data_IF_227841134224
#
_entry.id   IF_227841134224
#
_cell.length_a   1.000
_cell.length_b   1.000
_cell.length_c   1.000
_cell.angle_alpha   90.00
_cell.angle_beta   90.00
_cell.angle_gamma   90.00
#
_symmetry.space_group_name_H-M   'P 1'
#
loop_
_entity.id
_entity.type
_entity.pdbx_description
1 polymer ?
#
# COMPACT_ATOMS: atom_id res chain seq x y z
N UNK A 1 1.89 -26.36 37.62
CA UNK A 1 1.57 -26.44 36.00
C UNK A 1 0.55 -24.87 35.83
N UNK A 2 0.02 -24.47 36.85
CA UNK A 2 -0.59 -22.83 37.09
C UNK A 2 -0.51 -21.79 36.40
N UNK A 3 1.13 -21.48 36.59
CA UNK A 3 1.59 -20.16 35.99
C UNK A 3 1.76 -20.43 34.43
N UNK A 4 1.73 -21.20 33.65
CA UNK A 4 2.16 -21.07 32.50
C UNK A 4 0.88 -20.77 31.82
N UNK A 5 -0.53 -21.29 31.94
CA UNK A 5 -1.52 -21.30 31.35
C UNK A 5 -1.65 -19.36 31.81
N UNK A 6 -1.63 -18.91 32.84
CA UNK A 6 -1.95 -17.82 32.91
C UNK A 6 -0.82 -16.65 31.89
N UNK A 7 0.24 -16.94 31.74
CA UNK A 7 1.79 -15.96 30.71
C UNK A 7 0.72 -16.23 29.39
N UNK A 8 0.64 -17.84 28.91
CA UNK A 8 -0.12 -17.57 27.77
C UNK A 8 -1.35 -17.16 27.58
N UNK A 9 -2.11 -16.92 28.75
CA UNK A 9 -3.57 -15.91 28.76
C UNK A 9 -3.29 -14.34 27.77
N UNK A 10 -2.48 -14.18 29.13
CA UNK A 10 -1.82 -12.59 29.32
C UNK A 10 -1.62 -12.26 28.23
N UNK A 11 0.12 -12.89 27.73
CA UNK A 11 0.51 -12.77 26.08
C UNK A 11 -0.68 -12.57 24.87
N UNK A 12 -1.31 -13.39 24.46
CA UNK A 12 -2.58 -13.98 23.57
C UNK A 12 -3.54 -12.43 24.21
N UNK A 13 -3.97 -12.17 24.57
CA UNK A 13 -4.84 -10.95 25.49
C UNK A 13 -3.72 -9.80 24.70
N UNK A 14 -2.59 -9.61 25.04
CA UNK A 14 -1.97 -8.38 24.73
C UNK A 14 -1.49 -8.28 23.44
N UNK A 15 -1.58 -9.46 22.39
CA UNK A 15 -1.11 -9.62 20.84
C UNK A 15 -2.03 -9.43 20.34
N UNK A 16 -3.34 -9.62 21.16
CA UNK A 16 -4.56 -9.58 20.05
C UNK A 16 -5.20 -8.30 20.16
N UNK A 17 -4.87 -7.86 21.47
CA UNK A 17 -5.80 -5.81 21.59
C UNK A 17 -4.50 -5.15 21.04
N UNK A 18 -2.93 -5.37 20.76
CA UNK A 18 -2.79 -4.49 19.62
C UNK A 18 -2.98 -4.62 18.43
N UNK A 19 -3.00 -6.05 17.72
CA UNK A 19 -3.96 -6.19 16.35
C UNK A 19 -4.52 -5.20 15.98
N UNK A 20 -5.98 -5.36 17.48
CA UNK A 20 -7.18 -5.27 17.48
C UNK A 20 -7.34 -3.20 17.15
N UNK A 21 -6.24 -3.00 17.75
CA UNK A 21 -5.72 -1.50 17.50
C UNK A 21 -5.16 -1.16 16.38
N UNK A 22 -4.55 -1.61 16.28
CA UNK A 22 -3.91 -1.61 14.27
C UNK A 22 -5.02 -1.56 13.32
N UNK A 23 -5.48 -2.52 13.53
CA UNK A 23 -6.73 -2.72 12.56
C UNK A 23 -7.93 -1.76 13.21
N UNK A 24 -8.25 -0.87 14.40
CA UNK A 24 -8.85 0.10 14.49
C UNK A 24 -8.22 1.58 13.26
N UNK A 25 -6.85 1.86 13.22
CA UNK A 25 -5.95 2.97 13.43
C UNK A 25 -6.35 2.92 11.52
N UNK A 26 -5.69 1.58 10.94
CA UNK A 26 -6.05 1.29 9.52
C UNK A 26 -7.35 1.58 8.99
N UNK A 27 -8.22 1.22 9.37
CA UNK A 27 -9.63 1.24 9.17
C UNK A 27 -10.09 2.73 9.01
N UNK A 28 -9.67 3.30 10.12
CA UNK A 28 -9.91 4.84 10.49
C UNK A 28 -9.02 5.70 9.46
N UNK A 29 -8.08 5.44 9.28
CA UNK A 29 -7.29 6.05 8.01
C UNK A 29 -8.21 5.97 6.29
N UNK A 30 -8.53 4.57 6.56
CA UNK A 30 -8.83 4.10 4.84
C UNK A 30 -10.19 4.71 4.79
N UNK A 31 -11.05 4.43 5.70
CA UNK A 31 -12.30 5.89 5.71
C UNK A 31 -12.20 7.11 5.61
N UNK A 32 -11.25 7.58 6.58
CA UNK A 32 -10.91 9.50 6.25
C UNK A 32 -10.59 9.37 4.79
N UNK A 33 -9.61 8.81 4.21
CA UNK A 33 -9.18 8.95 2.85
C UNK A 33 -10.25 8.48 1.63
N UNK A 34 -11.24 7.59 1.93
CA UNK A 34 -12.54 7.05 1.53
C UNK A 34 -13.69 8.10 1.47
N UNK A 35 -13.69 9.17 2.42
CA UNK A 35 -14.45 9.85 2.76
C UNK A 35 -14.52 11.66 2.00
N UNK A 36 -13.20 11.96 2.55
CA UNK A 36 -12.71 12.98 1.81
C UNK A 36 -12.24 12.89 0.22
N UNK A 37 -12.60 11.81 -0.54
CA UNK A 37 -12.86 11.84 -1.74
C UNK A 37 -14.00 11.75 -2.13
N UNK A 38 -14.82 11.44 -1.65
CA UNK A 38 -16.32 11.28 -1.82
C UNK A 38 -16.62 12.78 -1.79
N UNK A 39 -16.06 13.72 -1.27
CA UNK A 39 -16.30 14.87 -0.86
C UNK A 39 -16.39 15.70 -2.24
N UNK A 40 -14.98 15.55 -3.21
CA UNK A 40 -14.71 15.94 -4.43
C UNK A 40 -15.07 15.45 -5.50
N UNK A 41 -15.24 14.21 -5.70
CA UNK A 41 -16.12 13.28 -6.95
C UNK A 41 -17.58 12.95 -6.79
N UNK A 42 -18.34 14.44 -6.97
CA UNK A 42 -20.05 14.66 -7.72
C UNK A 42 -19.85 14.59 -9.24
N UNK A 43 -18.90 14.37 -9.92
CA UNK A 43 -18.42 14.64 -11.29
C UNK A 43 -18.10 12.77 -11.59
N UNK A 44 -18.38 11.61 -12.64
CA UNK A 44 -18.50 10.63 -12.99
C UNK A 44 -17.19 10.38 -13.88
N UNK A 45 -16.62 9.67 -13.54
CA UNK A 45 -15.06 9.25 -13.92
C UNK A 45 -14.61 7.99 -13.86
N UNK A 46 -14.13 7.04 -14.91
CA UNK A 46 -13.62 5.69 -14.81
C UNK A 46 -12.34 5.57 -13.84
N UNK A 47 -11.95 6.67 -13.98
CA UNK A 47 -10.46 6.53 -13.00
C UNK A 47 -10.34 6.79 -11.92
N UNK A 48 -11.55 7.03 -11.53
CA UNK A 48 -12.00 6.74 -9.66
C UNK A 48 -11.71 5.23 -9.69
N UNK A 49 -11.39 4.43 -10.43
CA UNK A 49 -11.91 2.72 -9.77
C UNK A 49 -10.84 2.27 -9.29
N UNK A 50 -9.35 2.44 -9.48
CA UNK A 50 -8.08 1.82 -8.36
C UNK A 50 -7.36 2.31 -7.69
N UNK A 51 -7.54 3.14 -7.76
CA UNK A 51 -7.33 4.10 -6.35
C UNK A 51 -7.99 4.09 -5.36
N UNK A 52 -9.58 3.76 -5.88
CA UNK A 52 -10.69 3.24 -4.61
C UNK A 52 -10.65 1.96 -4.65
N UNK A 53 -10.05 0.82 -5.19
CA UNK A 53 -9.94 -0.74 -5.25
C UNK A 53 -8.73 -0.92 -4.05
N UNK A 54 -7.76 0.09 -3.82
CA UNK A 54 -6.82 0.03 -2.75
C UNK A 54 -7.79 0.34 -1.79
N UNK A 55 -8.06 1.66 -1.65
CA UNK A 55 -8.68 1.91 -0.68
C UNK A 55 -9.57 0.69 0.19
N UNK A 56 -10.40 0.66 -0.66
CA UNK A 56 -11.44 -0.67 -0.85
C UNK A 56 -11.18 -2.14 -0.27
N UNK A 57 -9.49 -2.21 -0.56
CA UNK A 57 -8.68 -3.54 0.19
C UNK A 57 -8.49 -3.09 1.33
N UNK A 58 -7.99 -2.09 1.81
CA UNK A 58 -7.19 -2.02 3.04
C UNK A 58 -8.08 -1.35 3.68
N UNK A 59 -9.75 -1.14 3.66
CA UNK A 59 -11.13 -1.34 4.89
C UNK A 59 -11.54 -2.52 4.38
N UNK A 60 -11.25 -3.22 4.31
CA UNK A 60 -11.80 -4.79 3.90
C UNK A 60 -10.70 -5.74 5.06
N UNK A 61 -9.07 -5.40 4.64
CA UNK A 61 -8.27 -5.87 5.71
C UNK A 61 -7.99 -5.01 7.26
N UNK A 62 -8.06 -4.07 7.19
CA UNK A 62 -8.53 -3.38 8.34
C UNK A 62 -9.68 -3.85 8.67
N UNK A 63 -11.17 -4.11 8.42
CA UNK A 63 -11.93 -4.26 9.11
C UNK A 63 -11.87 -6.21 9.66
N UNK A 64 -11.23 -7.01 8.98
CA UNK A 64 -11.29 -8.28 9.28
C UNK A 64 -10.06 -8.49 10.80
N UNK A 65 -8.90 -7.50 10.22
CA UNK A 65 -7.90 -7.56 11.83
C UNK A 65 -8.63 -7.30 12.74
N UNK A 66 -9.62 -6.06 12.80
CA UNK A 66 -10.08 -5.48 13.84
C UNK A 66 -10.99 -6.49 14.61
N UNK A 67 -11.84 -7.05 13.82
CA UNK A 67 -12.76 -8.43 14.13
C UNK A 67 -11.97 -9.58 14.87
N UNK A 68 -10.84 -10.31 14.29
CA UNK A 68 -9.97 -11.02 14.69
C UNK A 68 -9.36 -10.89 15.90
N UNK A 69 -8.72 -9.51 16.11
CA UNK A 69 -8.12 -8.78 17.20
C UNK A 69 -9.19 -8.75 18.06
N UNK A 70 -10.67 -8.12 18.19
CA UNK A 70 -11.58 -8.17 18.95
C UNK A 70 -12.20 -10.14 19.01
N UNK A 71 -12.10 -10.75 18.53
CA UNK A 71 -12.75 -12.31 18.61
C UNK A 71 -11.40 -12.86 20.02
N UNK A 72 -10.09 -12.40 19.22
CA UNK A 72 -8.92 -13.37 20.40
C UNK A 72 -8.81 -12.92 21.19
N UNK A 73 -9.02 -11.35 21.57
CA UNK A 73 -9.14 -10.83 22.92
C UNK A 73 -10.59 -11.25 24.00
N UNK A 74 -11.67 -10.72 23.67
CA UNK A 74 -12.84 -11.04 24.22
C UNK A 74 -13.27 -12.71 24.28
N UNK A 75 -12.42 -13.77 23.76
CA UNK A 75 -12.41 -15.09 24.03
C UNK A 75 -11.11 -15.57 24.97
N UNK A 76 -10.16 -14.93 25.00
CA UNK A 76 -9.24 -14.89 26.12
C UNK A 76 -9.85 -14.32 27.40
N UNK A 77 -10.54 -13.19 27.29
CA UNK A 77 -11.20 -12.52 28.55
C UNK A 77 -12.47 -13.32 29.03
N UNK A 78 -13.19 -13.90 28.34
CA UNK A 78 -14.41 -14.83 28.58
C UNK A 78 -14.21 -16.14 28.92
N UNK A 79 -12.75 -17.06 28.34
CA UNK A 79 -12.81 -18.02 28.53
C UNK A 79 -14.09 -18.91 27.52
N UNK A 80 -14.41 -18.55 26.39
CA UNK A 80 -15.27 -18.94 25.52
C UNK A 80 -14.82 -19.60 24.55
N UNK A 81 -15.19 -20.81 24.45
CA UNK A 81 -14.43 -21.80 23.87
C UNK A 81 -15.27 -21.58 22.73
N UNK A 82 -16.08 -21.11 22.36
CA UNK A 82 -16.67 -20.88 21.16
C UNK A 82 -16.12 -19.30 20.02
N UNK A 83 -15.81 -18.54 20.93
CA UNK A 83 -14.96 -17.68 20.20
C UNK A 83 -13.55 -18.07 19.95
N UNK A 84 -12.92 -18.70 20.52
CA UNK A 84 -11.76 -19.01 20.69
C UNK A 84 -11.95 -19.95 19.22
N UNK A 85 -13.08 -20.74 19.16
CA UNK A 85 -13.04 -21.43 17.61
C UNK A 85 -13.18 -20.77 16.28
N UNK A 86 -14.38 -19.95 16.77
CA UNK A 86 -13.95 -18.74 15.49
C UNK A 86 -13.01 -18.25 15.31
N UNK A 87 -12.06 -18.10 16.45
CA UNK A 87 -11.19 -17.17 15.74
C UNK A 87 -9.76 -18.01 14.89
N UNK A 88 -9.88 -19.42 15.78
CA UNK A 88 -8.74 -20.54 14.57
C UNK A 88 -9.44 -20.70 13.61
N UNK A 89 -10.74 -20.92 13.45
CA UNK A 89 -11.26 -21.43 12.36
C UNK A 89 -10.89 -20.01 11.20
N UNK A 90 -10.85 -18.74 11.60
CA UNK A 90 -10.89 -17.68 10.49
C UNK A 90 -9.50 -17.50 10.35
N UNK A 91 -8.60 -18.18 11.29
CA UNK A 91 -7.05 -17.77 10.78
C UNK A 91 -6.73 -19.15 9.89
N UNK A 92 -7.13 -20.04 10.42
CA UNK A 92 -7.08 -21.12 9.61
C UNK A 92 -7.72 -21.00 7.73
N UNK A 93 -8.36 -20.37 7.60
CA UNK A 93 -9.40 -20.08 6.14
C UNK A 93 -8.34 -19.20 5.62
N UNK A 94 -8.05 -17.82 6.45
CA UNK A 94 -7.02 -16.78 6.08
C UNK A 94 -5.48 -17.31 5.54
N UNK A 95 -5.09 -18.38 6.14
CA UNK A 95 -4.02 -19.27 6.17
C UNK A 95 -4.00 -19.94 4.48
N UNK A 96 -5.03 -20.41 4.41
CA UNK A 96 -5.75 -21.14 3.15
C UNK A 96 -5.42 -19.96 2.08
N UNK A 97 -6.03 -19.41 2.14
CA UNK A 97 -6.06 -17.92 1.16
C UNK A 97 -4.65 -17.18 0.74
N UNK A 98 -3.77 -17.28 2.19
CA UNK A 98 -2.34 -16.76 1.83
C UNK A 98 -2.03 -18.18 1.05
N UNK A 99 -1.48 -19.08 1.57
CA UNK A 99 -1.01 -20.18 0.07
C UNK A 99 -1.41 -20.11 -1.18
N UNK A 100 -2.70 -19.86 -1.23
CA UNK A 100 -3.56 -20.17 -2.30
C UNK A 100 -3.25 -18.82 -3.18
N UNK A 101 -3.30 -17.86 -2.90
CA UNK A 101 -2.83 -16.90 -3.29
C UNK A 101 -1.20 -16.62 -3.43
N UNK A 102 -0.28 -17.14 -2.82
CA UNK A 102 0.89 -17.12 -3.24
C UNK A 102 1.01 -18.16 -4.88
N UNK A 103 0.19 -19.20 -4.53
CA UNK A 103 0.85 -20.04 -5.85
C UNK A 103 -0.31 -19.46 -7.16
N UNK A 104 -0.96 -18.89 -6.79
CA UNK A 104 -2.07 -18.37 -7.56
C UNK A 104 -1.27 -17.12 -8.44
N UNK A 105 -0.54 -16.05 -7.27
CA UNK A 105 0.26 -15.30 -8.11
C UNK A 105 1.58 -15.58 -8.71
N UNK A 106 2.07 -17.11 -8.16
CA UNK A 106 3.61 -17.58 -8.87
C UNK A 106 3.06 -18.42 -10.28
N UNK A 107 1.96 -18.33 -10.16
CA UNK A 107 1.56 -19.66 -11.53
C UNK A 107 1.07 -18.78 -12.46
N UNK A 108 0.01 -17.69 -12.20
CA UNK A 108 -0.45 -16.43 -13.26
C UNK A 108 0.26 -15.31 -12.87
N UNK A 109 1.53 -15.20 -13.04
CA UNK A 109 2.49 -13.95 -13.38
C UNK A 109 2.36 -13.24 -14.33
N UNK A 110 2.28 -13.87 -15.85
CA UNK A 110 2.21 -12.77 -16.91
C UNK A 110 0.29 -11.75 -16.61
N UNK A 111 -0.15 -12.41 -16.26
CA UNK A 111 -1.99 -11.75 -15.92
C UNK A 111 -1.73 -10.36 -14.35
N UNK A 112 -0.49 -11.09 -13.34
CA UNK A 112 -0.54 -10.29 -12.78
C UNK A 112 0.12 -8.81 -13.07
N UNK A 113 0.84 -9.70 -14.19
CA UNK A 113 1.84 -8.32 -14.45
C UNK A 113 1.27 -7.52 -15.36
N UNK A 114 0.01 -7.65 -16.01
CA UNK A 114 -0.55 -7.36 -17.05
C UNK A 114 -1.41 -6.39 -15.66
N UNK A 115 -2.84 -6.96 -15.04
CA UNK A 115 -3.26 -5.48 -13.82
C UNK A 115 -2.17 -5.25 -13.43
N UNK A 116 -0.91 -5.33 -13.08
CA UNK A 116 -0.15 -4.66 -12.46
C UNK A 116 0.24 -3.18 -13.15
N UNK A 117 0.64 -3.77 -14.85
CA UNK A 117 0.38 -2.68 -15.80
C UNK A 117 -0.59 -1.60 -16.04
N UNK A 118 -1.93 -2.34 -15.75
CA UNK A 118 -2.96 -1.56 -15.75
C UNK A 118 -3.33 -0.55 -14.71
N UNK A 119 -3.06 -1.01 -13.64
CA UNK A 119 -2.91 0.11 -12.72
C UNK A 119 -1.81 0.72 -12.39
N UNK A 120 -0.61 0.56 -13.07
CA UNK A 120 0.70 1.55 -13.09
C UNK A 120 -0.14 2.92 -14.11
N UNK A 121 -0.76 2.78 -15.62
CA UNK A 121 -1.64 3.60 -16.12
C UNK A 121 -2.16 4.10 -15.61
N UNK A 122 -3.15 3.99 -14.72
CA UNK A 122 -4.06 4.62 -14.39
C UNK A 122 -3.82 6.16 -13.60
N UNK A 123 -2.24 5.34 -13.02
CA UNK A 123 -1.62 6.11 -12.04
C UNK A 123 -0.80 7.37 -12.33
N UNK A 124 -0.32 6.89 -13.82
CA UNK A 124 0.25 7.79 -14.77
C UNK A 124 -0.99 9.08 -15.42
N UNK A 125 -2.15 8.76 -15.60
CA UNK A 125 -3.84 9.09 -15.48
C UNK A 125 -3.73 10.83 -14.70
N UNK A 126 -3.81 9.99 -13.50
CA UNK A 126 -3.45 10.51 -12.73
C UNK A 126 -2.80 11.77 -12.21
N UNK A 127 -1.41 11.82 -12.60
CA UNK A 127 -0.12 12.63 -12.46
C UNK A 127 -0.82 13.65 -13.76
N UNK A 128 -1.34 13.02 -14.84
CA UNK A 128 -1.82 13.99 -16.09
C UNK A 128 -2.87 14.85 -15.99
N UNK A 129 -3.99 14.53 -15.02
CA UNK A 129 -4.73 15.10 -14.47
C UNK A 129 -4.92 16.36 -14.18
N UNK A 130 -5.82 17.62 -14.82
CA UNK A 130 -5.86 18.98 -14.75
C UNK A 130 -6.71 19.24 -13.56
N UNK A 131 -7.27 18.41 -13.14
CA UNK A 131 -8.98 18.09 -12.26
C UNK A 131 -8.09 18.66 -10.71
N UNK A 132 -9.11 19.10 -10.06
CA UNK A 132 -8.85 19.37 -8.50
C UNK A 132 -8.73 18.04 -8.20
N UNK A 133 -8.79 17.16 -8.35
CA UNK A 133 -9.05 15.82 -7.47
C UNK A 133 -7.58 15.36 -7.22
N UNK A 134 -6.60 15.38 -8.00
CA UNK A 134 -5.41 14.37 -7.97
C UNK A 134 -4.53 15.19 -6.97
N UNK A 135 -4.74 16.98 -7.10
CA UNK A 135 -3.39 17.76 -6.71
C UNK A 135 -3.12 16.90 -5.21
N UNK A 136 -3.54 16.53 -4.30
CA UNK A 136 -2.81 15.71 -2.73
C UNK A 136 -1.98 14.80 -3.52
N UNK A 137 -2.37 13.76 -4.31
CA UNK A 137 -1.64 12.74 -4.74
C UNK A 137 -0.56 13.17 -5.72
N UNK A 138 -0.96 14.17 -6.37
CA UNK A 138 0.64 14.49 -7.14
C UNK A 138 1.34 15.51 -6.43
N UNK A 139 1.04 16.14 -5.30
CA UNK A 139 1.98 16.84 -4.18
C UNK A 139 2.85 15.76 -3.21
N UNK A 140 2.22 14.67 -2.79
CA UNK A 140 2.51 13.58 -2.09
C UNK A 140 3.96 13.18 -3.25
N UNK A 141 3.22 12.25 -4.49
CA UNK A 141 3.95 11.46 -6.05
C UNK A 141 5.23 12.72 -5.86
N UNK A 142 5.30 14.24 -6.23
CA UNK A 142 6.46 14.87 -5.95
C UNK A 142 7.64 15.08 -4.86
N UNK A 143 6.92 14.55 -3.69
CA UNK A 143 7.70 13.99 -2.68
C UNK A 143 8.63 12.52 -2.77
N UNK A 144 7.23 11.66 -2.82
CA UNK A 144 8.39 10.96 -3.45
C UNK A 144 9.42 10.60 -4.31
N UNK A 145 9.28 11.36 -5.76
CA UNK A 145 10.24 11.76 -6.85
C UNK A 145 11.23 12.44 -6.08
N UNK A 146 11.01 13.24 -5.46
CA UNK A 146 12.54 13.79 -4.72
C UNK A 146 13.22 12.88 -3.72
N UNK A 147 12.73 12.08 -2.90
CA UNK A 147 13.10 11.06 -2.25
C UNK A 147 13.78 10.38 -2.50
N UNK A 148 13.29 9.82 -3.77
CA UNK A 148 14.00 8.41 -4.42
C UNK A 148 14.81 8.74 -5.55
N UNK A 149 14.36 9.77 -5.83
CA UNK A 149 15.74 10.85 -6.95
C UNK A 149 15.07 10.11 -8.39
N UNK A 150 14.17 10.06 -8.67
CA UNK A 150 13.38 9.80 -10.08
C UNK A 150 12.24 10.60 -10.83
N UNK A 151 12.36 10.40 -12.08
CA UNK A 151 11.05 11.50 -12.31
C UNK A 151 9.82 10.63 -13.01
N UNK A 152 8.76 10.72 -12.88
CA UNK A 152 8.00 10.13 -13.75
C UNK A 152 7.53 8.86 -13.05
N UNK A 153 6.38 7.89 -13.76
CA UNK A 153 6.10 6.77 -12.88
C UNK A 153 6.80 5.68 -14.10
N UNK A 154 6.35 5.51 -15.31
CA UNK A 154 6.83 4.41 -16.43
C UNK A 154 7.72 5.73 -17.28
N UNK A 155 7.66 7.12 -17.85
CA UNK A 155 8.11 7.65 -19.14
C UNK A 155 8.79 8.78 -18.59
N UNK A 156 9.29 8.78 -17.55
CA UNK A 156 9.92 10.44 -16.61
C UNK A 156 8.61 11.30 -17.07
N UNK A 157 9.11 12.77 -17.41
CA UNK A 157 8.73 13.47 -17.33
C UNK A 157 7.70 13.83 -18.09
N UNK A 158 7.30 12.81 -18.87
CA UNK A 158 6.45 12.53 -19.59
C UNK A 158 5.15 12.01 -19.19
N UNK A 159 4.86 11.64 -18.07
CA UNK A 159 4.05 11.68 -17.26
C UNK A 159 3.08 12.40 -16.64
N UNK A 160 3.40 13.41 -16.80
CA UNK A 160 3.15 14.37 -15.97
C UNK A 160 2.45 15.47 -17.08
N UNK A 161 2.54 15.47 -17.97
CA UNK A 161 1.54 16.08 -19.75
C UNK A 161 1.67 17.22 -18.95
N UNK A 162 0.41 17.98 -19.21
CA UNK A 162 0.70 19.72 -19.07
C UNK A 162 0.68 19.96 -17.52
N UNK A 163 0.51 19.48 -16.27
CA UNK A 163 1.26 19.85 -15.42
C UNK A 163 2.47 19.62 -14.71
N UNK A 164 3.28 19.32 -15.99
CA UNK A 164 4.91 19.75 -15.89
C UNK A 164 5.13 21.18 -15.98
N UNK A 165 4.63 21.46 -16.46
CA UNK A 165 4.97 23.32 -16.78
C UNK A 165 4.36 24.30 -15.54
N UNK A 166 3.32 23.81 -15.32
CA UNK A 166 2.66 24.47 -13.83
C UNK A 166 3.46 25.37 -13.12
N UNK A 167 3.14 26.22 -12.60
CA UNK A 167 4.03 27.04 -12.22
C UNK A 167 4.46 26.46 -10.41
N UNK A 168 3.32 25.99 -10.04
CA UNK A 168 3.37 25.25 -9.11
C UNK A 168 4.04 23.54 -8.89
N UNK A 169 4.41 23.48 -9.79
CA UNK A 169 4.95 21.92 -9.85
C UNK A 169 6.30 21.90 -10.04
N UNK A 170 6.99 21.63 -8.84
CA UNK A 170 8.16 20.65 -8.72
C UNK A 170 8.17 19.54 -9.08
N UNK A 171 7.69 18.98 -9.67
CA UNK A 171 8.00 18.00 -10.70
C UNK A 171 8.81 17.31 -11.52
N UNK A 172 9.58 16.02 -10.51
CA UNK A 172 10.92 15.39 -11.22
C UNK A 172 12.30 16.86 -10.96
N UNK A 173 12.10 18.03 -10.20
CA UNK A 173 13.28 18.71 -9.97
C UNK A 173 14.65 17.99 -9.16
N UNK A 174 15.30 18.26 -9.65
CA UNK A 174 16.97 17.72 -9.55
C UNK A 174 17.79 18.62 -8.81
N UNK A 175 17.99 18.61 -7.44
CA UNK A 175 18.72 19.66 -6.48
C UNK A 175 20.00 19.47 -7.30
N UNK A 176 20.51 19.41 -7.66
CA UNK A 176 21.61 19.23 -8.77
C UNK A 176 21.93 20.47 -9.43
N UNK A 177 22.65 21.24 -9.51
CA UNK A 177 22.91 22.44 -10.78
C UNK A 177 23.74 22.14 -11.42
N UNK A 178 24.65 20.78 -11.76
CA UNK A 178 25.81 20.32 -12.13
C UNK A 178 25.46 18.92 -13.03
N UNK A 179 25.52 18.88 -14.05
CA UNK A 179 25.48 17.39 -14.76
C UNK A 179 26.52 16.46 -15.28
N UNK A 180 27.29 16.82 -14.11
CA UNK A 180 28.68 15.69 -13.74
C UNK A 180 28.28 15.00 -13.05
N UNK A 181 27.07 14.32 -12.88
CA UNK A 181 26.12 13.09 -12.16
C UNK A 181 25.41 12.15 -13.17
N UNK A 182 25.44 11.03 -13.29
CA UNK A 182 24.66 10.08 -14.09
C UNK A 182 23.27 10.26 -13.66
N UNK A 183 23.03 10.82 -12.29
CA UNK A 183 21.58 11.24 -11.78
C UNK A 183 20.83 12.37 -12.75
N UNK A 184 21.16 13.33 -13.06
CA UNK A 184 20.26 14.45 -13.56
C UNK A 184 20.55 14.67 -15.03
N UNK A 185 19.32 15.27 -15.55
CA UNK A 185 19.19 15.22 -17.23
C UNK A 185 18.73 16.75 -16.89
N UNK A 186 19.11 17.15 -18.56
CA UNK A 186 19.04 18.70 -19.04
C UNK A 186 17.15 18.39 -19.69
N UNK A 187 16.27 18.72 -19.53
CA UNK A 187 14.56 18.43 -19.94
C UNK A 187 14.03 20.05 -19.94
N UNK A 188 14.06 20.74 -21.47
CA UNK A 188 13.31 21.66 -21.48
C UNK A 188 14.57 23.05 -20.98
N UNK A 189 13.82 23.81 -20.07
CA UNK A 189 15.05 24.46 -19.36
C UNK A 189 15.00 24.15 -17.69
N UNK A 190 15.39 22.89 -17.43
CA UNK A 190 15.26 22.60 -15.81
C UNK A 190 15.74 21.21 -15.68
N UNK A 191 16.50 21.01 -14.87
CA UNK A 191 17.60 19.94 -14.63
C UNK A 191 16.19 18.88 -13.90
N UNK A 192 16.23 17.48 -14.11
CA UNK A 192 15.15 16.57 -13.98
C UNK A 192 16.40 15.01 -13.83
N UNK A 193 15.64 14.56 -12.16
CA UNK A 193 16.03 13.24 -12.25
C UNK A 193 15.85 11.97 -13.72
N UNK A 194 16.99 11.30 -14.11
CA UNK A 194 17.20 10.60 -15.59
C UNK A 194 16.49 9.52 -15.08
N UNK A 195 16.15 8.52 -14.15
CA UNK A 195 15.34 7.39 -14.19
C UNK A 195 14.22 7.44 -13.61
N UNK A 196 13.29 6.49 -14.41
CA UNK A 196 11.93 6.50 -14.16
C UNK A 196 11.73 6.20 -12.52
N UNK A 197 10.56 6.28 -11.76
CA UNK A 197 10.24 6.14 -10.39
C UNK A 197 9.99 4.29 -10.58
N UNK A 198 9.24 3.69 -11.47
CA UNK A 198 8.90 2.69 -11.92
C UNK A 198 10.19 1.61 -11.53
N UNK A 199 11.56 2.03 -12.15
CA UNK A 199 12.33 1.39 -12.34
C UNK A 199 12.93 1.63 -10.82
N UNK A 200 13.28 2.25 -10.42
CA UNK A 200 13.66 2.56 -9.29
C UNK A 200 12.84 1.72 -7.90
N UNK A 201 11.41 1.94 -7.96
CA UNK A 201 10.52 1.08 -7.15
C UNK A 201 10.56 -0.49 -7.42
N UNK A 202 10.81 -0.86 -8.38
CA UNK A 202 11.07 -2.26 -9.05
C UNK A 202 12.30 -2.75 -8.32
N UNK A 203 13.64 -2.21 -8.54
CA UNK A 203 14.41 -2.28 -7.83
C UNK A 203 14.53 -2.57 -6.41
N UNK A 204 14.21 -1.22 -5.69
CA UNK A 204 13.64 -1.72 -4.29
C UNK A 204 13.44 -3.16 -4.00
N UNK A 205 12.20 -2.81 -4.72
CA UNK A 205 11.57 -4.56 -4.37
C UNK A 205 12.23 -5.58 -4.73
N UNK A 206 13.21 -5.36 -5.50
CA UNK A 206 13.94 -6.55 -5.86
C UNK A 206 15.16 -6.92 -4.76
N UNK A 207 15.56 -5.73 -4.71
CA UNK A 207 16.42 -5.43 -3.19
C UNK A 207 15.79 -6.19 -2.24
N UNK A 208 15.22 -5.79 -1.57
CA UNK A 208 14.01 -6.00 -0.45
C UNK A 208 13.72 -7.14 -0.75
N UNK A 209 13.76 -8.17 -1.27
CA UNK A 209 12.71 -9.49 -1.84
C UNK A 209 13.01 -10.25 -0.71
N UNK A 210 13.82 -10.62 -0.54
CA UNK A 210 14.18 -11.56 1.05
C UNK A 210 13.57 -11.05 1.91
N UNK A 211 13.65 -9.36 2.56
CA UNK A 211 12.66 -9.12 3.23
C UNK A 211 11.24 -9.31 3.67
N UNK A 212 10.78 -8.68 2.16
CA UNK A 212 9.12 -9.70 1.91
C UNK A 212 9.10 -11.05 2.12
N UNK A 213 9.60 -11.55 1.63
CA UNK A 213 9.75 -12.93 1.63
C UNK A 213 9.52 -13.39 3.55
N UNK A 214 11.00 -12.65 3.98
CA UNK A 214 10.83 -12.82 5.65
C UNK A 214 9.56 -12.30 6.47
N UNK A 215 9.15 -11.23 6.29
CA UNK A 215 7.40 -10.68 6.32
C UNK A 215 6.74 -11.27 6.27
N UNK A 216 6.20 -11.90 4.79
CA UNK A 216 5.18 -13.39 4.46
C UNK A 216 5.48 -14.38 5.52
N UNK A 217 6.49 -15.12 5.64
CA UNK A 217 6.58 -16.13 6.46
C UNK A 217 6.57 -15.98 7.45
N UNK A 218 6.91 -14.56 8.37
CA UNK A 218 6.81 -14.29 9.85
C UNK A 218 5.32 -14.11 10.02
N UNK A 219 4.74 -13.86 9.25
CA UNK A 219 2.98 -13.46 9.72
C UNK A 219 2.17 -15.04 9.38
N UNK A 220 2.85 -15.29 8.63
CA UNK A 220 1.84 -17.28 8.29
C UNK A 220 2.47 -17.89 9.43
N UNK A 221 3.82 -18.18 10.38
CA UNK A 221 4.34 -18.64 11.81
C UNK A 221 3.89 -17.36 12.98
N UNK A 222 3.05 -16.21 13.32
CA UNK A 222 2.10 -15.83 13.89
C UNK A 222 1.01 -16.39 13.82
N UNK A 223 0.32 -16.76 12.72
CA UNK A 223 -1.16 -17.04 12.26
C UNK A 223 -1.03 -18.62 12.78
N UNK A 224 -0.51 -19.44 12.77
CA UNK A 224 0.00 -21.13 13.25
C UNK A 224 -0.06 -21.50 14.69
#
# INVERSE_FOLDING_TARGET
MAGVSRCMKYSMFIFNFFFWVCGCIILGFSIWIRVGRTQQVNACSPTSTIVSAGVNLLIAVGAIIMILGFLGCCGALKESRCMLMLFFIALLLILILQITGGILGAVYKPQVEEAFNLTLSASVNALQSTTGEYKEYQEEFQKLERKEKCCGLLNGPEDWGENFNKPSSNACQCELEKPSSDLCTKYQDSYIYKKPCGEVIMQQIKDNLVIIMGIAFGLAVVEV
#
